data_IF_285748474963
#
_entry.id   IF_285748474963
#
_cell.length_a   1.000
_cell.length_b   1.000
_cell.length_c   1.000
_cell.angle_alpha   90.00
_cell.angle_beta   90.00
_cell.angle_gamma   90.00
#
_symmetry.space_group_name_H-M   'P 1'
#
loop_
_entity.id
_entity.type
_entity.pdbx_description
1 polymer ?
#
# COMPACT_ATOMS: atom_id res chain seq x y z
N UNK A 1 -11.84 21.19 34.36
CA UNK A 1 -12.64 19.79 34.02
C UNK A 1 -11.59 19.12 33.04
N UNK A 2 -11.30 17.73 33.26
CA UNK A 2 -10.50 17.18 32.98
C UNK A 2 -10.06 16.93 30.92
N UNK A 3 -9.53 17.14 30.87
CA UNK A 3 -9.12 16.90 29.02
C UNK A 3 -9.22 15.51 28.89
N UNK A 4 -10.09 14.92 28.00
CA UNK A 4 -10.48 13.43 27.80
C UNK A 4 -9.53 13.22 26.77
N UNK A 5 -8.30 12.77 26.94
CA UNK A 5 -7.25 12.27 26.17
C UNK A 5 -7.88 11.10 25.20
N UNK A 6 -8.11 11.44 24.31
CA UNK A 6 -8.70 10.10 23.05
C UNK A 6 -7.12 9.64 22.31
N UNK A 7 -7.00 8.44 23.14
CA UNK A 7 -5.55 8.43 22.69
C UNK A 7 -6.12 8.22 21.27
N UNK A 8 -5.44 8.77 20.25
CA UNK A 8 -5.60 8.89 18.94
C UNK A 8 -5.02 6.57 18.29
N UNK A 9 -6.20 6.07 18.38
CA UNK A 9 -5.53 4.74 17.03
C UNK A 9 -4.63 4.66 16.64
N UNK A 10 -3.84 4.32 16.21
CA UNK A 10 -3.13 3.76 15.06
C UNK A 10 -4.05 2.64 14.05
N UNK A 11 -3.64 3.61 12.87
CA UNK A 11 -3.93 3.36 11.66
C UNK A 11 -3.47 1.90 11.24
N UNK A 12 -4.45 0.76 10.46
CA UNK A 12 -3.72 -0.60 10.41
C UNK A 12 -3.25 -0.72 8.56
N UNK A 13 -2.06 -1.28 8.73
CA UNK A 13 -1.76 -1.49 7.18
C UNK A 13 -1.05 -3.04 7.32
N UNK A 14 -1.83 -3.25 6.13
CA UNK A 14 -1.49 -4.36 5.00
C UNK A 14 -0.45 -4.39 4.09
N UNK A 15 1.09 -5.15 4.28
CA UNK A 15 1.74 -5.20 3.45
C UNK A 15 1.45 -6.52 2.55
N UNK A 16 1.02 -6.04 1.51
CA UNK A 16 0.82 -7.36 0.65
C UNK A 16 1.67 -7.87 -0.13
N UNK A 17 2.42 -8.66 -0.09
CA UNK A 17 3.87 -8.75 -1.02
C UNK A 17 4.54 -8.65 0.02
N UNK A 18 4.85 -8.43 1.12
CA UNK A 18 5.89 -7.77 1.82
C UNK A 18 7.05 -7.56 1.28
N UNK A 19 7.66 -9.19 0.99
CA UNK A 19 9.33 -9.79 0.48
C UNK A 19 9.96 -9.72 1.89
N UNK A 20 11.27 -9.40 1.71
CA UNK A 20 11.89 -8.78 3.17
C UNK A 20 11.51 -7.66 4.15
N UNK A 21 10.13 -7.60 4.34
CA UNK A 21 9.82 -6.29 5.44
C UNK A 21 10.33 -5.22 5.04
N UNK A 22 10.76 -4.55 4.14
CA UNK A 22 11.53 -3.02 4.13
C UNK A 22 10.08 -2.16 4.59
N UNK A 23 9.41 -1.97 3.58
CA UNK A 23 7.84 -1.12 3.88
C UNK A 23 7.36 -1.50 4.91
N UNK A 24 7.08 -2.37 5.27
CA UNK A 24 6.31 -2.92 6.78
C UNK A 24 7.12 -2.29 8.04
N UNK A 25 8.62 -2.45 7.78
CA UNK A 25 9.07 -1.86 9.09
C UNK A 25 9.23 -0.22 8.89
N UNK A 26 9.35 0.10 7.49
CA UNK A 26 9.19 1.93 8.00
C UNK A 26 7.88 2.22 8.29
N UNK A 27 6.50 1.68 7.85
CA UNK A 27 5.56 2.15 8.52
C UNK A 27 5.16 1.95 9.75
N UNK A 28 5.99 0.70 10.13
CA UNK A 28 5.79 0.19 11.97
C UNK A 28 6.58 1.50 12.39
N UNK A 29 7.79 2.18 12.36
CA UNK A 29 8.49 2.76 12.62
C UNK A 29 7.82 4.13 12.76
N UNK A 30 7.06 4.21 11.60
CA UNK A 30 6.23 5.61 11.17
C UNK A 30 4.73 5.67 11.91
N UNK A 31 4.54 4.73 13.18
CA UNK A 31 3.95 4.48 14.24
C UNK A 31 2.62 3.87 13.48
N UNK A 32 2.33 3.06 12.57
CA UNK A 32 1.14 2.72 11.94
C UNK A 32 1.03 0.92 12.46
N UNK A 33 -0.14 0.42 13.04
CA UNK A 33 0.09 -1.40 12.83
C UNK A 33 0.15 -1.94 11.72
N UNK A 34 1.27 -2.55 11.42
CA UNK A 34 1.15 -3.37 10.39
C UNK A 34 1.42 -4.74 10.11
N UNK A 35 0.39 -5.44 9.17
CA UNK A 35 0.71 -6.86 8.91
C UNK A 35 0.95 -7.04 7.92
N UNK A 36 2.92 -7.90 7.79
CA UNK A 36 3.68 -8.15 6.62
C UNK A 36 3.21 -9.53 6.12
N UNK A 37 2.95 -9.83 4.70
CA UNK A 37 2.21 -10.81 4.29
C UNK A 37 2.76 -11.63 3.12
N UNK A 38 3.54 -12.71 3.02
CA UNK A 38 3.97 -13.01 1.46
C UNK A 38 3.94 -14.68 1.45
N UNK A 39 3.73 -15.42 0.28
CA UNK A 39 4.05 -16.67 0.49
C UNK A 39 5.49 -17.71 0.65
N UNK A 40 6.15 -16.67 0.50
CA UNK A 40 7.96 -17.37 0.49
C UNK A 40 8.02 -17.31 1.76
N UNK A 41 8.57 -18.42 2.43
CA UNK A 41 9.17 -18.71 3.67
C UNK A 41 10.78 -18.14 4.01
N UNK A 42 11.76 -17.96 2.73
CA UNK A 42 12.41 -17.55 3.02
C UNK A 42 12.71 -16.08 2.97
N UNK A 43 11.78 -15.23 2.58
CA UNK A 43 10.82 -13.75 2.37
C UNK A 43 10.94 -13.55 3.95
N UNK A 44 10.02 -14.29 4.61
CA UNK A 44 9.29 -14.23 5.36
C UNK A 44 10.36 -14.06 7.12
N UNK A 45 11.45 -15.18 6.24
CA UNK A 45 12.46 -15.42 7.45
C UNK A 45 13.36 -14.16 7.63
N UNK A 46 13.83 -13.49 6.64
CA UNK A 46 14.26 -12.08 6.07
C UNK A 46 13.23 -11.08 7.16
N UNK A 47 12.40 -11.05 6.89
CA UNK A 47 11.45 -10.12 7.27
C UNK A 47 11.11 -10.29 8.54
N UNK A 48 11.36 -11.15 9.33
CA UNK A 48 11.21 -11.83 11.06
C UNK A 48 12.26 -11.03 12.00
N UNK A 49 14.01 -10.92 11.02
CA UNK A 49 14.76 -9.90 11.91
C UNK A 49 14.36 -8.78 11.72
N UNK A 50 14.01 -7.79 11.22
CA UNK A 50 13.99 -7.02 10.59
C UNK A 50 12.27 -6.62 11.86
N UNK A 51 11.25 -7.14 11.99
CA UNK A 51 10.11 -7.28 13.16
C UNK A 51 10.68 -7.41 14.62
N UNK A 52 12.05 -8.32 14.85
CA UNK A 52 12.41 -8.55 15.78
C UNK A 52 13.21 -7.02 16.34
N UNK A 53 13.29 -6.60 15.62
CA UNK A 53 15.02 -5.30 15.58
C UNK A 53 13.50 -3.58 15.75
N UNK A 54 12.18 -4.23 15.59
CA UNK A 54 11.35 -3.01 15.77
C UNK A 54 10.71 -2.88 17.16
N UNK A 55 10.87 -1.76 17.85
CA UNK A 55 9.67 -1.01 19.04
C UNK A 55 8.74 -1.24 18.48
N UNK A 56 8.12 -1.46 17.02
CA UNK A 56 6.90 -1.10 16.40
C UNK A 56 6.15 -2.07 16.27
N UNK A 57 4.48 -2.57 16.34
CA UNK A 57 3.72 -3.32 15.92
C UNK A 57 3.86 -3.55 14.86
N UNK A 58 4.58 -4.51 14.36
CA UNK A 58 4.79 -5.00 12.80
C UNK A 58 5.11 -6.92 13.27
N UNK A 59 3.27 -7.55 12.41
CA UNK A 59 3.19 -8.83 12.75
C UNK A 59 3.56 -9.01 11.47
N UNK A 60 4.01 -10.35 11.36
CA UNK A 60 3.87 -11.37 9.55
C UNK A 60 3.20 -12.76 9.74
N UNK A 61 2.67 -12.86 8.05
CA UNK A 61 2.36 -13.88 7.80
C UNK A 61 2.32 -14.46 6.51
N UNK A 62 2.27 -15.95 6.84
CA UNK A 62 2.29 -16.75 5.50
C UNK A 62 1.21 -17.15 4.92
N UNK A 63 1.07 -16.37 3.56
CA UNK A 63 -0.17 -16.94 2.76
C UNK A 63 0.07 -16.02 1.52
N UNK A 64 -0.93 -16.63 0.49
CA UNK A 64 -0.87 -16.59 -0.77
C UNK A 64 -1.87 -15.71 -1.07
N UNK A 65 -2.00 -14.58 -1.67
CA UNK A 65 -2.76 -13.57 -1.83
C UNK A 65 -3.58 -13.93 -3.23
N UNK A 66 -3.53 -15.41 -3.70
CA UNK A 66 -4.38 -15.57 -4.49
C UNK A 66 -5.51 -16.31 -3.81
N UNK A 67 -5.08 -16.87 -2.42
CA UNK A 67 -6.16 -17.72 -1.65
C UNK A 67 -7.52 -17.22 -1.19
N UNK A 68 -6.90 -15.87 -0.75
CA UNK A 68 -8.07 -14.65 -0.29
C UNK A 68 -8.07 -15.53 1.02
N UNK A 69 -9.34 -14.28 1.84
CA UNK A 69 -9.69 -14.36 3.00
C UNK A 69 -8.98 -14.59 4.09
N UNK A 70 -7.60 -14.12 4.09
CA UNK A 70 -6.65 -14.07 5.27
C UNK A 70 -7.17 -13.12 6.43
N UNK A 71 -8.18 -12.15 6.33
CA UNK A 71 -8.38 -11.19 6.98
C UNK A 71 -9.94 -10.99 6.88
N UNK A 72 -10.80 -10.44 7.90
CA UNK A 72 -12.16 -10.09 8.20
C UNK A 72 -12.63 -8.62 6.80
N UNK A 73 -13.45 -8.38 6.79
CA UNK A 73 -13.83 -7.24 5.87
C UNK A 73 -13.56 -6.10 6.29
N UNK A 74 -13.19 -4.97 5.70
CA UNK A 74 -13.01 -3.95 6.55
C UNK A 74 -11.68 -3.96 7.72
N UNK A 75 -10.90 -4.40 7.69
CA UNK A 75 -10.36 -4.77 8.43
C UNK A 75 -8.85 -3.84 8.49
N UNK A 76 -8.51 -3.30 7.41
CA UNK A 76 -7.15 -2.18 7.29
C UNK A 76 -7.71 -0.69 6.88
N UNK A 77 -7.14 -0.24 7.14
CA UNK A 77 -6.88 1.35 7.40
C UNK A 77 -6.26 1.90 5.69
N UNK A 78 -5.35 0.87 5.23
CA UNK A 78 -4.26 1.13 4.46
C UNK A 78 -3.94 -0.44 3.52
N UNK A 79 -3.82 -0.84 2.38
CA UNK A 79 -3.24 -1.37 1.94
C UNK A 79 -2.22 -1.55 1.02
N UNK A 80 -1.13 -1.67 1.33
CA UNK A 80 0.26 -1.71 -0.01
C UNK A 80 0.87 -2.89 -0.90
N UNK A 81 0.59 -2.56 -1.59
CA UNK A 81 1.22 -3.82 -2.81
C UNK A 81 2.61 -3.60 -3.79
N UNK A 82 3.82 -3.91 -3.56
CA UNK A 82 4.81 -2.89 -4.21
C UNK A 82 5.41 -4.36 -4.86
N UNK A 83 5.21 -3.73 -6.54
CA UNK A 83 5.70 -4.96 -7.24
C UNK A 83 5.19 -6.60 -7.11
N UNK A 84 4.23 -6.63 -6.68
CA UNK A 84 3.65 -8.05 -6.52
C UNK A 84 2.72 -7.96 -7.39
N UNK A 85 1.91 -7.26 -7.77
CA UNK A 85 0.72 -7.29 -8.40
C UNK A 85 0.94 -8.65 -9.69
N UNK A 86 2.16 -7.75 -10.44
CA UNK A 86 2.56 -8.47 -11.72
C UNK A 86 3.02 -9.76 -11.87
N UNK A 87 3.11 -10.75 -10.62
CA UNK A 87 3.71 -12.06 -10.30
C UNK A 87 2.48 -12.53 -9.95
N UNK A 88 1.19 -12.15 -10.08
CA UNK A 88 -0.35 -13.04 -9.25
C UNK A 88 -0.36 -13.65 -10.60
N UNK A 89 -1.22 -14.86 -10.16
CA UNK A 89 -2.14 -15.64 -11.29
C UNK A 89 -3.16 -14.62 -11.65
N UNK A 90 -3.92 -14.41 -10.49
CA UNK A 90 -5.44 -14.20 -10.61
C UNK A 90 -5.55 -12.67 -9.36
N UNK A 91 -4.83 -11.33 -10.46
CA UNK A 91 -5.01 -10.37 -10.08
C UNK A 91 -6.19 -9.62 -9.90
N UNK A 92 -7.19 -9.89 -10.79
CA UNK A 92 -8.51 -9.11 -10.66
C UNK A 92 -9.21 -9.81 -9.15
N UNK A 93 -8.97 -11.18 -8.82
CA UNK A 93 -9.28 -11.41 -7.06
C UNK A 93 -8.47 -11.21 -6.23
N UNK A 94 -7.18 -10.65 -6.22
CA UNK A 94 -6.46 -10.34 -5.35
C UNK A 94 -6.84 -8.58 -5.19
N UNK A 95 -7.39 -7.76 -6.43
CA UNK A 95 -7.66 -6.65 -5.87
C UNK A 95 -9.20 -6.58 -5.30
N UNK A 96 -9.81 -7.54 -5.51
CA UNK A 96 -11.49 -7.67 -5.11
C UNK A 96 -11.64 -7.78 -3.54
N UNK A 97 -10.10 -8.92 -3.23
CA UNK A 97 -9.69 -9.11 -2.21
C UNK A 97 -8.98 -8.16 -1.17
N UNK A 98 -8.30 -7.22 -1.51
CA UNK A 98 -8.03 -5.39 -1.53
C UNK A 98 -8.97 -4.78 -1.03
N UNK A 99 -10.16 -4.54 -1.90
CA UNK A 99 -11.43 -3.67 -2.00
C UNK A 99 -11.88 -3.93 -0.40
N UNK A 100 -11.83 -5.75 -0.58
CA UNK A 100 -12.97 -6.17 0.86
C UNK A 100 -12.02 -5.92 1.73
N UNK A 101 -10.99 -6.57 2.05
CA UNK A 101 -10.27 -6.15 3.65
C UNK A 101 -10.35 -4.59 3.81
N UNK A 102 -10.40 -3.58 3.34
CA UNK A 102 -10.26 -2.33 3.20
C UNK A 102 -11.61 -1.36 3.71
N UNK A 103 -11.54 -0.99 4.69
CA UNK A 103 -11.86 -0.24 5.16
C UNK A 103 -13.37 0.55 4.69
N UNK A 104 -14.13 1.36 4.69
CA UNK A 104 -15.01 2.09 4.44
C UNK A 104 -13.79 3.41 4.51
N UNK A 105 -12.69 3.71 3.37
CA UNK A 105 -12.56 5.40 3.95
C UNK A 105 -10.79 4.61 3.63
N UNK A 106 -10.61 3.52 3.37
CA UNK A 106 -9.17 3.10 3.39
C UNK A 106 -8.41 3.47 1.87
N UNK A 107 -7.13 3.31 1.77
CA UNK A 107 -6.38 3.84 0.59
C UNK A 107 -5.49 2.38 0.30
N UNK A 108 -5.49 2.19 -1.48
CA UNK A 108 -4.41 1.38 -1.72
C UNK A 108 -3.47 1.66 -2.27
N UNK A 109 -2.11 1.62 -2.04
CA UNK A 109 -0.87 2.30 -2.97
C UNK A 109 -0.37 0.91 -3.35
N UNK A 110 -0.24 0.91 -4.82
CA UNK A 110 0.47 0.42 -5.76
C UNK A 110 1.57 0.53 -6.52
N UNK A 111 2.60 -0.24 -6.29
CA UNK A 111 3.94 0.36 -7.42
C UNK A 111 4.32 -1.12 -8.49
N UNK A 112 3.91 -0.89 -9.54
CA UNK A 112 4.69 -1.66 -10.67
C UNK A 112 6.39 -1.51 -10.76
N UNK A 113 7.07 -2.52 -10.91
CA UNK A 113 8.30 -2.38 -10.58
C UNK A 113 9.44 -1.49 -10.83
N UNK A 114 10.35 -0.59 -10.40
CA UNK A 114 11.43 0.22 -10.43
C UNK A 114 12.76 -0.22 -9.97
N UNK A 115 13.94 -0.14 -10.13
CA UNK A 115 15.04 -0.35 -9.58
C UNK A 115 15.72 0.11 -8.59
N UNK A 116 14.58 0.87 -7.69
CA UNK A 116 15.02 2.04 -6.43
C UNK A 116 14.29 1.58 -5.28
N UNK A 117 14.42 1.00 -4.15
CA UNK A 117 13.53 0.79 -3.14
C UNK A 117 13.25 2.12 -2.37
N UNK A 118 14.47 2.98 -2.32
CA UNK A 118 14.93 3.78 -1.75
C UNK A 118 14.18 4.57 -1.01
N UNK A 119 13.61 4.97 -2.20
CA UNK A 119 13.10 6.77 -2.74
C UNK A 119 11.56 6.08 -2.01
N UNK A 120 10.91 4.86 -2.05
CA UNK A 120 9.42 4.96 -1.71
C UNK A 120 9.32 4.72 -0.42
N UNK A 121 10.24 4.03 0.52
CA UNK A 121 10.12 4.20 2.32
C UNK A 121 9.92 5.60 3.22
N UNK A 122 10.79 6.57 2.30
CA UNK A 122 10.48 7.79 3.00
C UNK A 122 9.32 8.71 2.43
N UNK A 123 8.79 8.32 1.50
CA UNK A 123 7.71 9.03 1.22
C UNK A 123 6.17 8.24 1.45
N UNK A 124 6.38 6.96 1.65
CA UNK A 124 5.13 6.67 1.82
C UNK A 124 4.41 6.87 2.73
N UNK A 125 4.66 7.25 4.16
CA UNK A 125 4.04 7.23 5.11
C UNK A 125 3.26 9.03 4.61
N UNK A 126 3.86 9.83 4.11
CA UNK A 126 3.75 10.80 4.01
C UNK A 126 2.97 10.78 2.69
N UNK A 127 2.58 10.18 2.21
CA UNK A 127 1.65 10.17 1.18
C UNK A 127 0.07 9.99 2.17
N UNK A 128 0.14 8.43 2.48
CA UNK A 128 -0.70 8.46 3.44
C UNK A 128 -0.92 9.43 4.38
N UNK A 129 -0.28 9.74 4.95
CA UNK A 129 -0.77 11.24 6.03
C UNK A 129 -1.46 12.56 5.40
N UNK A 130 -0.59 12.79 4.32
CA UNK A 130 -1.07 13.94 3.67
C UNK A 130 -2.34 14.13 2.37
N UNK A 131 -2.22 12.62 1.70
CA UNK A 131 -3.09 12.43 0.65
C UNK A 131 -4.14 12.14 1.15
N UNK A 132 -4.16 11.11 1.94
CA UNK A 132 -5.30 10.57 2.56
C UNK A 132 -6.39 11.16 3.12
N UNK A 133 -5.66 12.09 4.11
CA UNK A 133 -6.38 13.49 4.32
C UNK A 133 -7.92 14.17 3.66
N UNK A 134 -6.83 14.71 2.84
CA UNK A 134 -7.98 15.66 1.79
C UNK A 134 -8.55 15.01 1.10
N UNK A 135 -8.12 13.71 0.50
CA UNK A 135 -8.56 12.92 -0.32
C UNK A 135 -9.97 11.97 0.58
N UNK A 136 -10.45 12.28 1.81
CA UNK A 136 -11.10 11.35 2.46
C UNK A 136 -12.10 13.02 2.88
N UNK A 137 -11.81 14.12 2.53
CA UNK A 137 -12.78 15.51 2.33
C UNK A 137 -13.21 15.69 1.19
N UNK A 138 -12.53 15.09 0.03
CA UNK A 138 -13.27 15.69 -1.31
C UNK A 138 -13.84 14.42 -1.59
N UNK A 139 -13.65 13.22 -0.86
CA UNK A 139 -14.87 12.00 -1.46
C UNK A 139 -15.66 11.08 -0.96
N UNK A 140 -16.49 11.87 0.33
CA UNK A 140 -17.07 11.39 1.28
C UNK A 140 -17.60 10.12 0.99
N UNK A 141 -17.70 9.11 2.03
CA UNK A 141 -18.45 7.78 1.30
C UNK A 141 -18.02 7.02 0.09
N UNK A 142 -17.03 7.42 -0.87
CA UNK A 142 -16.33 6.75 -1.69
C UNK A 142 -14.74 6.67 -1.66
N UNK A 143 -14.76 5.01 -1.05
CA UNK A 143 -12.95 4.93 -1.42
C UNK A 143 -12.42 3.80 -2.32
N UNK A 144 -11.57 3.98 -3.05
CA UNK A 144 -9.75 4.07 -3.02
C UNK A 144 -9.18 4.45 -3.94
N UNK A 145 -7.98 5.57 -3.69
CA UNK A 145 -7.50 6.44 -4.04
C UNK A 145 -5.99 5.26 -4.30
N UNK A 146 -5.66 4.65 -5.72
CA UNK A 146 -4.49 4.42 -5.98
C UNK A 146 -3.43 5.14 -6.88
N UNK A 147 -2.21 5.63 -6.01
CA UNK A 147 -1.14 5.89 -6.51
C UNK A 147 -0.21 4.87 -7.73
N UNK A 148 -0.52 5.39 -8.67
CA UNK A 148 0.65 4.44 -9.75
C UNK A 148 1.64 5.50 -9.51
N UNK A 149 2.94 4.67 -9.44
CA UNK A 149 4.13 5.23 -9.56
C UNK A 149 4.34 5.01 -11.19
N UNK A 150 3.90 5.22 -12.52
CA UNK A 150 4.07 4.61 -13.44
C UNK A 150 5.86 4.47 -13.93
N UNK A 151 5.97 3.56 -14.42
CA UNK A 151 7.63 3.52 -15.21
C UNK A 151 7.60 2.36 -16.43
N UNK A 152 6.14 2.42 -16.91
CA UNK A 152 5.49 1.24 -17.46
C UNK A 152 6.30 1.72 -19.08
N UNK A 153 5.65 2.78 -19.37
CA UNK A 153 6.30 3.42 -20.55
C UNK A 153 7.42 2.76 -21.41
N UNK A 154 8.72 2.65 -20.81
CA UNK A 154 10.07 2.78 -21.27
C UNK A 154 10.68 1.43 -20.85
N UNK A 155 10.38 0.57 -20.35
CA UNK A 155 11.35 -0.70 -19.73
C UNK A 155 11.08 -1.91 -19.64
N UNK A 156 9.77 -2.69 -20.18
CA UNK A 156 9.97 -4.06 -20.54
C UNK A 156 9.61 -4.40 -21.90
N UNK A 157 9.79 -5.29 -22.57
CA UNK A 157 9.97 -6.38 -23.65
C UNK A 157 9.73 -7.45 -22.54
N UNK A 158 7.98 -7.69 -22.04
CA UNK A 158 8.00 -8.87 -21.60
C UNK A 158 7.16 -7.83 -20.23
N UNK A 159 6.68 -7.00 -20.25
CA UNK A 159 5.35 -6.61 -19.14
C UNK A 159 4.52 -7.28 -19.49
N UNK A 160 3.41 -7.85 -18.37
CA UNK A 160 2.10 -8.59 -18.82
C UNK A 160 0.65 -7.51 -19.07
N UNK A 161 1.40 -6.18 -18.56
CA UNK A 161 0.23 -5.47 -18.72
C UNK A 161 1.00 -3.98 -18.97
N UNK A 162 0.18 -3.03 -19.37
CA UNK A 162 0.51 -1.33 -19.73
C UNK A 162 -0.24 -0.81 -18.50
N UNK A 163 -0.08 0.61 -18.35
CA UNK A 163 -0.79 1.44 -17.35
C UNK A 163 -2.21 1.53 -17.43
N UNK A 164 -2.44 1.50 -18.83
CA UNK A 164 -4.17 1.38 -18.90
C UNK A 164 -5.02 0.25 -18.30
N UNK A 165 -4.19 -0.91 -19.23
CA UNK A 165 -4.61 -2.24 -18.30
C UNK A 165 -5.02 -2.27 -16.78
N UNK A 166 -3.44 -2.05 -16.25
CA UNK A 166 -4.08 -1.81 -14.69
C UNK A 166 -5.06 -0.85 -13.99
N UNK A 167 -4.94 0.22 -15.02
CA UNK A 167 -6.04 1.14 -14.66
C UNK A 167 -7.43 0.48 -14.59
N UNK A 168 -7.90 -0.07 -15.84
CA UNK A 168 -9.44 -0.49 -15.96
C UNK A 168 -9.35 -1.84 -15.18
N UNK A 169 -8.00 -2.67 -14.50
CA UNK A 169 -8.92 -3.99 -13.88
C UNK A 169 -8.79 -2.72 -12.30
N UNK A 170 -8.37 -1.58 -11.86
CA UNK A 170 -8.53 -0.95 -10.53
C UNK A 170 -10.06 -0.69 -10.97
N UNK A 171 -10.44 -0.24 -11.87
CA UNK A 171 -12.07 0.50 -11.86
C UNK A 171 -12.91 -0.34 -11.96
N UNK A 172 -12.94 -1.74 -12.49
CA UNK A 172 -13.10 -2.90 -12.71
C UNK A 172 -13.51 -3.58 -10.64
N UNK A 173 -12.45 -3.49 -9.87
CA UNK A 173 -12.50 -3.65 -8.80
C UNK A 173 -13.08 -2.44 -8.23
N UNK A 174 -13.91 -1.66 -8.59
CA UNK A 174 -14.67 -0.34 -7.69
C UNK A 174 -13.79 0.17 -6.79
N UNK A 175 -12.34 0.88 -7.55
CA UNK A 175 -11.27 1.58 -7.53
C UNK A 175 -11.52 2.96 -7.80
N UNK A 176 -11.19 4.00 -7.30
CA UNK A 176 -11.51 5.43 -7.61
C UNK A 176 -10.10 5.85 -7.95
N UNK A 177 -9.32 5.60 -8.96
CA UNK A 177 -7.90 5.48 -9.52
C UNK A 177 -7.49 6.93 -9.60
N UNK A 178 -6.23 7.82 -8.86
CA UNK A 178 -5.59 8.99 -9.22
C UNK A 178 -4.37 8.73 -9.67
N UNK A 179 -3.61 8.26 -10.81
CA UNK A 179 -2.24 8.33 -10.76
C UNK A 179 -1.67 9.37 -10.41
N UNK A 180 -0.42 9.39 -9.91
CA UNK A 180 0.96 10.21 -9.34
C UNK A 180 1.82 9.73 -10.51
N UNK A 181 1.38 10.14 -11.38
CA UNK A 181 2.66 10.50 -12.53
C UNK A 181 2.82 12.07 -12.21
N UNK A 182 4.13 12.54 -11.67
CA UNK A 182 4.91 13.17 -12.29
C UNK A 182 6.40 12.78 -12.14
N UNK A 183 7.36 13.19 -12.21
CA UNK A 183 9.22 13.30 -12.06
C UNK A 183 8.58 14.77 -11.06
N UNK A 184 9.94 15.27 -11.69
CA UNK A 184 10.63 16.36 -10.58
C UNK A 184 9.61 17.50 -10.04
N UNK A 185 8.80 17.83 -10.64
CA UNK A 185 7.51 18.92 -10.51
C UNK A 185 7.02 19.22 -8.84
N UNK A 186 6.99 18.05 -8.29
CA UNK A 186 6.38 18.21 -6.85
C UNK A 186 7.18 19.05 -6.09
N UNK A 187 8.50 18.89 -6.18
CA UNK A 187 9.39 19.64 -5.32
C UNK A 187 9.18 21.25 -5.57
N UNK A 188 8.42 21.64 -6.07
CA UNK A 188 8.56 23.20 -6.33
C UNK A 188 7.12 23.69 -5.65
N UNK A 189 6.10 23.00 -5.46
CA UNK A 189 5.05 23.18 -4.94
C UNK A 189 5.20 23.12 -3.14
N UNK A 190 6.07 22.78 -2.76
CA UNK A 190 6.17 22.54 -1.09
C UNK A 190 6.87 23.46 -0.80
N UNK A 191 7.63 24.78 -1.43
CA UNK A 191 8.18 25.74 -1.25
C UNK A 191 7.39 27.09 -1.48
N UNK A 192 6.21 26.94 -1.00
CA UNK A 192 5.81 28.25 -1.66
C UNK A 192 4.29 28.00 -0.61
N UNK A 193 4.97 28.50 0.77
CA UNK A 193 3.76 29.16 2.11
C UNK A 193 4.89 29.24 3.29
#
# INVERSE_FOLDING_TARGET
MLNSGRTRRRARVLDAGCGTGNYARALAQAGFDVVGMDFAPGMLARAQTKAADATARFALMAADLNAGRAFPDGYFDHVISISVLQTTAQPHEVLHEFRRVLKPGGTLILSLPKRNAAVLTQSLAQVIRTRARDLRRRTPGKILLVVVKALADRYHRGARWTVEDASNMLQAAHFAVLSLDEGPQILAAATRN
#
